data_IF_585949411049
#
_entry.id   IF_585949411049
#
_cell.length_a   1.000
_cell.length_b   1.000
_cell.length_c   1.000
_cell.angle_alpha   90.00
_cell.angle_beta   90.00
_cell.angle_gamma   90.00
#
_symmetry.space_group_name_H-M   'P 1'
#
loop_
_entity.id
_entity.type
_entity.pdbx_description
1 polymer ?
#
# COMPACT_ATOMS: atom_id res chain seq x y z
N UNK A 1 -34.18 -16.81 21.94
CA UNK A 1 -32.66 -16.95 22.14
C UNK A 1 -31.79 -16.77 21.57
N UNK A 2 -32.42 -16.96 20.04
CA UNK A 2 -31.58 -16.07 18.90
C UNK A 2 -31.38 -14.82 19.31
N UNK A 3 -32.42 -13.73 19.55
CA UNK A 3 -32.21 -12.68 20.02
C UNK A 3 -31.21 -11.92 21.41
N UNK A 4 -31.11 -13.07 22.13
CA UNK A 4 -30.02 -13.05 23.47
C UNK A 4 -28.76 -13.19 22.98
N UNK A 5 -28.64 -14.19 22.24
CA UNK A 5 -26.95 -14.73 21.23
C UNK A 5 -26.47 -13.19 20.32
N UNK A 6 -27.85 -12.72 19.41
CA UNK A 6 -27.49 -11.26 18.71
C UNK A 6 -26.51 -10.72 19.50
N UNK A 7 -27.69 -10.23 20.70
CA UNK A 7 -26.99 -9.22 21.74
C UNK A 7 -25.77 -9.25 22.35
N UNK A 8 -25.46 -10.46 22.17
CA UNK A 8 -23.79 -10.51 22.77
C UNK A 8 -22.98 -11.31 21.91
N UNK A 9 -23.37 -11.43 20.63
CA UNK A 9 -22.14 -11.42 19.65
C UNK A 9 -21.65 -9.71 19.59
N UNK A 10 -20.21 -10.51 19.63
CA UNK A 10 -18.96 -9.05 19.94
C UNK A 10 -18.57 -8.92 20.75
N UNK A 11 -19.70 -9.50 22.16
CA UNK A 11 -19.30 -8.69 23.76
C UNK A 11 -18.42 -10.47 24.23
N UNK A 12 -19.10 -11.58 23.99
CA UNK A 12 -18.42 -13.00 24.73
C UNK A 12 -17.67 -13.42 23.16
N UNK A 13 -16.53 -14.33 23.59
CA UNK A 13 -15.75 -14.98 23.26
C UNK A 13 -16.08 -16.39 22.26
N UNK A 14 -17.06 -16.93 23.04
CA UNK A 14 -17.79 -17.92 22.20
C UNK A 14 -19.18 -17.68 23.04
N UNK A 15 -20.57 -17.99 22.04
CA UNK A 15 -21.54 -18.37 22.42
C UNK A 15 -22.18 -19.56 22.44
N UNK A 16 -22.88 -20.21 22.45
CA UNK A 16 -23.44 -21.83 22.26
C UNK A 16 -25.20 -21.53 22.58
N UNK A 17 -26.34 -21.74 21.65
CA UNK A 17 -27.71 -21.96 21.84
C UNK A 17 -27.68 -23.16 22.56
N UNK A 18 -28.36 -23.83 23.34
CA UNK A 18 -28.69 -25.10 23.93
C UNK A 18 -30.08 -25.26 23.68
N UNK A 19 -30.13 -26.23 22.70
CA UNK A 19 -31.65 -26.95 22.73
C UNK A 19 -31.80 -27.99 23.45
N UNK A 20 -32.86 -28.05 24.84
CA UNK A 20 -32.86 -28.86 25.98
C UNK A 20 -33.97 -29.99 25.19
N UNK A 21 -33.89 -31.06 24.88
CA UNK A 21 -34.49 -31.94 24.29
C UNK A 21 -35.45 -32.59 25.93
N UNK A 22 -36.73 -33.13 24.81
CA UNK A 22 -38.08 -33.29 26.13
C UNK A 22 -38.90 -32.32 26.82
N UNK A 23 -38.56 -31.15 25.99
CA UNK A 23 -39.40 -30.31 26.55
C UNK A 23 -40.90 -30.07 25.76
N UNK A 24 -42.20 -30.19 26.40
CA UNK A 24 -43.70 -29.70 25.61
C UNK A 24 -43.39 -28.74 24.90
N UNK A 25 -44.53 -28.17 24.58
CA UNK A 25 -44.81 -27.34 23.67
C UNK A 25 -45.45 -26.05 24.99
N UNK A 26 -44.85 -25.03 24.72
CA UNK A 26 -44.84 -23.86 26.16
C UNK A 26 -46.18 -23.60 26.18
N UNK A 27 -46.58 -23.78 27.31
CA UNK A 27 -48.08 -23.20 28.16
C UNK A 27 -47.86 -21.92 28.60
N UNK A 28 -49.43 -21.00 28.85
CA UNK A 28 -48.87 -19.54 28.99
C UNK A 28 -48.29 -19.49 30.42
N UNK A 29 -48.25 -20.31 31.25
CA UNK A 29 -47.76 -20.10 32.56
C UNK A 29 -46.19 -20.53 32.92
N UNK A 30 -45.70 -21.51 32.19
CA UNK A 30 -44.32 -23.05 31.86
C UNK A 30 -43.72 -22.10 31.27
N UNK A 31 -42.55 -21.49 31.24
CA UNK A 31 -41.83 -21.53 30.23
C UNK A 31 -40.99 -22.57 30.12
N UNK A 32 -40.64 -22.78 28.65
CA UNK A 32 -39.33 -24.22 28.84
C UNK A 32 -37.70 -23.14 28.54
N UNK A 33 -38.31 -23.63 30.18
CA UNK A 33 -36.67 -23.33 30.48
C UNK A 33 -35.68 -24.41 31.15
N UNK A 34 -34.53 -24.30 31.77
CA UNK A 34 -33.76 -25.45 32.26
C UNK A 34 -34.48 -25.78 33.74
N UNK A 35 -35.16 -25.30 34.18
CA UNK A 35 -35.90 -25.66 35.48
C UNK A 35 -37.06 -26.97 35.00
N UNK A 36 -37.92 -26.61 33.88
CA UNK A 36 -38.71 -27.28 33.22
C UNK A 36 -37.89 -28.93 32.84
N UNK A 37 -36.40 -28.53 32.11
CA UNK A 37 -35.69 -29.57 32.00
C UNK A 37 -35.46 -30.07 32.86
N UNK A 38 -34.44 -29.62 33.91
CA UNK A 38 -34.26 -30.53 35.36
C UNK A 38 -34.60 -31.10 35.64
N UNK A 39 -36.45 -31.34 36.25
CA UNK A 39 -37.17 -31.47 36.62
C UNK A 39 -37.75 -32.88 36.00
N UNK A 40 -37.18 -33.35 34.74
CA UNK A 40 -37.39 -34.46 33.62
C UNK A 40 -36.47 -35.58 33.93
N UNK A 41 -37.47 -36.68 34.63
CA UNK A 41 -36.35 -38.10 35.38
C UNK A 41 -35.25 -37.93 34.11
N UNK A 42 -34.20 -38.48 34.66
CA UNK A 42 -33.00 -38.89 33.85
C UNK A 42 -32.47 -37.94 33.59
N UNK A 43 -32.78 -36.58 33.42
CA UNK A 43 -31.89 -35.03 33.39
C UNK A 43 -30.90 -34.91 34.38
N UNK A 44 -30.07 -34.89 33.96
CA UNK A 44 -28.69 -34.90 35.08
C UNK A 44 -27.53 -34.02 34.82
N UNK A 45 -26.75 -33.63 35.33
CA UNK A 45 -25.34 -32.40 35.70
C UNK A 45 -24.51 -33.24 34.26
N UNK A 46 -24.44 -34.61 33.96
CA UNK A 46 -23.72 -35.26 32.97
C UNK A 46 -24.32 -35.06 31.75
N UNK A 47 -25.65 -35.26 31.65
CA UNK A 47 -26.13 -34.52 30.37
C UNK A 47 -26.47 -33.62 30.14
N UNK A 48 -26.55 -32.99 30.87
CA UNK A 48 -26.25 -31.04 30.36
C UNK A 48 -25.09 -30.99 29.58
N UNK A 49 -23.55 -31.17 31.03
CA UNK A 49 -22.47 -31.26 30.62
C UNK A 49 -22.11 -31.97 28.49
N UNK A 50 -22.92 -32.95 28.45
CA UNK A 50 -22.86 -33.37 27.19
C UNK A 50 -23.33 -32.72 26.51
N UNK A 51 -24.49 -32.19 26.60
CA UNK A 51 -25.26 -31.41 25.31
C UNK A 51 -24.70 -29.96 25.26
N UNK A 52 -23.85 -29.19 26.47
CA UNK A 52 -22.72 -27.91 26.22
C UNK A 52 -21.67 -28.34 25.84
N UNK A 53 -20.93 -29.99 25.62
CA UNK A 53 -19.77 -30.29 24.59
C UNK A 53 -20.28 -30.52 23.20
N UNK A 54 -21.61 -30.94 22.85
CA UNK A 54 -21.94 -30.98 21.83
C UNK A 54 -22.94 -29.86 20.45
N UNK A 55 -22.97 -29.06 21.67
CA UNK A 55 -23.69 -27.90 20.92
C UNK A 55 -22.33 -26.81 20.19
N UNK A 56 -23.04 -26.81 19.15
CA UNK A 56 -22.34 -25.94 17.82
C UNK A 56 -22.26 -24.10 18.58
N UNK A 57 -21.00 -24.12 18.17
CA UNK A 57 -20.99 -22.57 18.16
C UNK A 57 -21.89 -21.69 17.47
N UNK A 58 -22.45 -20.99 18.31
CA UNK A 58 -23.80 -19.70 17.85
C UNK A 58 -22.60 -18.69 16.79
N UNK A 59 -23.25 -18.90 15.49
CA UNK A 59 -23.11 -17.78 14.64
C UNK A 59 -24.27 -16.85 13.82
N UNK A 60 -24.32 -15.58 13.84
CA UNK A 60 -25.46 -14.92 12.89
C UNK A 60 -26.06 -15.96 11.87
N UNK A 61 -27.00 -16.35 11.78
CA UNK A 61 -27.73 -16.84 10.29
C UNK A 61 -26.97 -15.55 9.30
N UNK A 62 -26.02 -16.16 8.73
CA UNK A 62 -25.90 -15.37 7.62
C UNK A 62 -27.03 -14.99 6.87
N UNK A 63 -28.26 -14.06 6.74
CA UNK A 63 -29.09 -13.71 5.83
C UNK A 63 -27.95 -12.69 4.58
N UNK A 64 -28.08 -13.56 3.38
CA UNK A 64 -27.69 -13.22 2.35
C UNK A 64 -28.00 -12.15 2.02
N UNK A 65 -28.29 -10.64 2.46
CA UNK A 65 -28.88 -9.56 2.33
C UNK A 65 -27.88 -8.91 0.75
N UNK A 66 -28.69 -9.32 -0.07
CA UNK A 66 -28.59 -8.51 -1.58
C UNK A 66 -28.42 -7.56 -1.72
N UNK A 67 -28.40 -6.65 -0.55
CA UNK A 67 -28.45 -5.12 -0.50
C UNK A 67 -26.20 -4.98 -0.08
N UNK A 68 -26.47 -5.97 0.78
CA UNK A 68 -25.18 -5.91 1.70
C UNK A 68 -23.95 -6.65 0.60
N UNK A 69 -24.33 -7.87 -0.19
CA UNK A 69 -23.55 -7.82 -1.15
C UNK A 69 -22.53 -7.25 -1.98
N UNK A 70 -23.67 -6.42 -2.16
CA UNK A 70 -23.17 -4.94 -3.36
C UNK A 70 -22.57 -3.94 -2.34
N UNK A 71 -22.50 -3.54 -1.55
CA UNK A 71 -22.12 -2.66 -0.17
C UNK A 71 -20.38 -3.19 -0.28
N UNK A 72 -20.32 -4.72 0.14
CA UNK A 72 -19.41 -5.39 0.11
C UNK A 72 -18.34 -5.22 -1.13
N UNK A 73 -18.97 -5.85 -2.47
CA UNK A 73 -18.50 -5.43 -4.01
C UNK A 73 -17.83 -4.01 -4.11
N UNK A 74 -18.75 -3.12 -3.87
CA UNK A 74 -18.32 -1.39 -4.06
C UNK A 74 -16.71 -1.07 -2.67
N UNK A 75 -16.96 -1.84 -1.64
CA UNK A 75 -15.90 -1.22 -0.45
C UNK A 75 -14.74 -1.78 -1.08
N UNK A 76 -14.93 -3.36 -1.84
CA UNK A 76 -13.46 -3.53 -2.28
C UNK A 76 -12.54 -2.45 -3.02
N UNK A 77 -13.47 -1.36 -3.83
CA UNK A 77 -12.68 -1.02 -4.91
C UNK A 77 -12.63 0.78 -4.90
N UNK A 78 -13.69 1.16 -3.69
CA UNK A 78 -13.97 2.50 -3.30
C UNK A 78 -14.10 2.59 -1.87
N UNK A 79 -13.56 3.98 -1.85
CA UNK A 79 -13.78 4.64 0.10
C UNK A 79 -14.43 6.09 -0.25
N UNK A 80 -14.84 6.80 0.67
CA UNK A 80 -15.15 8.08 0.49
C UNK A 80 -14.60 8.69 1.80
N UNK A 81 -13.82 10.25 1.38
CA UNK A 81 -12.93 10.62 2.02
C UNK A 81 -13.27 11.94 1.96
N UNK A 82 -12.31 12.93 2.91
CA UNK A 82 -12.64 14.25 2.48
C UNK A 82 -11.12 14.92 1.82
N UNK A 83 -10.89 15.21 0.80
CA UNK A 83 -9.85 16.35 0.53
C UNK A 83 -9.85 17.67 0.24
N UNK A 84 -9.06 18.49 0.78
CA UNK A 84 -9.33 20.18 0.59
C UNK A 84 -11.05 20.55 0.74
N UNK A 85 -11.55 20.06 1.77
CA UNK A 85 -12.89 19.88 2.73
C UNK A 85 -13.82 19.50 1.31
N UNK A 86 -13.60 18.85 0.78
CA UNK A 86 -14.82 18.09 -0.34
C UNK A 86 -15.01 16.50 0.13
N UNK A 87 -16.25 16.25 -0.06
CA UNK A 87 -16.39 14.95 -0.24
C UNK A 87 -15.70 14.71 -1.49
N UNK A 88 -15.29 13.33 -1.61
CA UNK A 88 -14.41 12.58 -2.52
C UNK A 88 -14.61 11.33 -2.26
N UNK A 89 -14.74 10.88 -3.50
CA UNK A 89 -14.81 8.99 -3.52
C UNK A 89 -13.63 8.61 -4.34
N UNK A 90 -12.75 7.67 -3.98
CA UNK A 90 -11.68 7.21 -4.01
C UNK A 90 -11.86 5.80 -4.51
N UNK A 91 -11.33 5.63 -5.99
CA UNK A 91 -11.60 4.66 -6.58
C UNK A 91 -9.87 4.03 -6.83
N UNK A 92 -9.47 2.44 -6.13
CA UNK A 92 -8.88 1.95 -6.73
C UNK A 92 -8.30 0.80 -7.53
N UNK A 93 -8.01 1.49 -8.80
CA UNK A 93 -7.95 0.95 -9.76
C UNK A 93 -6.92 0.16 -10.07
N UNK A 94 -6.55 -1.22 -11.01
CA UNK A 94 -5.40 -1.33 -11.74
C UNK A 94 -4.99 -0.83 -13.25
N UNK A 95 -3.97 -0.21 -13.07
CA UNK A 95 -3.34 0.62 -14.44
C UNK A 95 -2.86 -0.48 -14.71
N UNK A 96 -2.85 -1.19 -16.26
CA UNK A 96 -2.11 -1.89 -16.75
C UNK A 96 -1.03 -1.65 -17.34
N UNK A 97 -0.93 -0.48 -17.28
CA UNK A 97 0.51 0.52 -18.32
C UNK A 97 1.82 0.30 -17.36
N UNK A 98 1.28 1.17 -16.02
CA UNK A 98 2.00 1.01 -14.61
C UNK A 98 1.96 -0.40 -13.97
N UNK A 99 1.41 -1.49 -14.89
CA UNK A 99 1.20 -2.52 -13.73
C UNK A 99 0.77 -2.25 -12.00
N UNK A 100 0.38 -1.59 -11.54
CA UNK A 100 -0.26 -1.04 -10.40
C UNK A 100 -1.35 -0.50 -10.32
N UNK A 101 -1.78 -0.85 -8.73
CA UNK A 101 -2.78 -0.44 -8.32
C UNK A 101 -2.96 1.42 -8.46
N UNK A 102 -3.29 2.55 -9.05
CA UNK A 102 -3.62 4.08 -8.61
C UNK A 102 -4.57 4.25 -7.82
N UNK A 103 -4.71 5.34 -7.41
CA UNK A 103 -5.73 6.11 -6.67
C UNK A 103 -6.37 6.77 -7.69
N UNK A 104 -8.03 6.81 -8.19
CA UNK A 104 -8.75 8.34 -8.98
C UNK A 104 -9.62 8.40 -7.96
N UNK A 105 -9.90 10.02 -8.75
CA UNK A 105 -10.33 10.52 -7.71
C UNK A 105 -12.37 10.90 -8.44
N UNK A 106 -13.20 10.72 -7.67
CA UNK A 106 -14.01 11.34 -8.37
C UNK A 106 -15.20 12.39 -7.67
N UNK A 107 -16.04 13.07 -7.79
CA UNK A 107 -17.27 13.44 -7.02
C UNK A 107 -18.11 12.66 -6.88
N UNK A 108 -18.77 12.82 -5.69
CA UNK A 108 -19.59 12.09 -5.26
C UNK A 108 -21.17 11.90 -6.69
N UNK A 109 -21.27 12.59 -7.29
CA UNK A 109 -22.40 12.76 -8.52
C UNK A 109 -21.36 11.72 -9.40
N UNK A 110 -20.16 12.42 -10.00
CA UNK A 110 -19.93 11.25 -11.09
C UNK A 110 -20.03 9.85 -10.38
N UNK A 111 -19.47 9.74 -9.43
CA UNK A 111 -19.48 8.33 -8.83
C UNK A 111 -21.35 7.90 -8.49
N UNK A 112 -21.80 8.11 -8.61
CA UNK A 112 -23.43 7.95 -8.72
C UNK A 112 -24.20 7.46 -10.25
N UNK A 113 -23.12 8.76 -10.87
CA UNK A 113 -23.20 8.53 -12.53
C UNK A 113 -23.65 7.24 -13.75
N UNK A 114 -22.03 6.70 -12.70
CA UNK A 114 -20.94 5.74 -13.57
C UNK A 114 -21.70 4.49 -13.05
N UNK A 115 -22.77 4.26 -11.11
CA UNK A 115 -23.22 2.99 -11.93
C UNK A 115 -24.48 3.39 -11.96
N UNK A 116 -25.72 4.25 -12.80
CA UNK A 116 -26.67 4.54 -12.76
C UNK A 116 -27.13 3.45 -13.25
N UNK A 117 -26.38 2.79 -14.30
CA UNK A 117 -27.13 1.69 -15.00
C UNK A 117 -27.15 0.05 -14.21
N UNK A 118 -26.41 0.47 -13.59
CA UNK A 118 -26.67 -0.96 -12.02
C UNK A 118 -27.77 -0.52 -11.25
N UNK A 119 -28.56 -1.54 -10.84
CA UNK A 119 -29.95 -1.25 -9.63
C UNK A 119 -29.71 -2.82 -8.92
N UNK A 120 -30.10 -2.42 -7.82
CA UNK A 120 -31.18 -3.27 -6.73
C UNK A 120 -32.39 -3.07 -6.17
N UNK A 121 -33.00 -4.12 -5.80
CA UNK A 121 -34.30 -3.38 -5.27
C UNK A 121 -34.82 -3.46 -3.62
N UNK A 122 -35.05 -2.45 -3.56
CA UNK A 122 -34.97 -1.29 -1.91
C UNK A 122 -36.62 -1.49 -1.68
N UNK A 123 -36.85 -1.68 -0.62
CA UNK A 123 -38.95 -1.82 -0.44
C UNK A 123 -39.75 -1.46 -1.99
N UNK A 124 -39.28 -2.00 -3.08
CA UNK A 124 -39.92 -2.89 -4.19
C UNK A 124 -39.75 -1.38 -5.41
N UNK A 125 -38.39 -0.48 -5.02
CA UNK A 125 -38.46 0.03 -6.11
C UNK A 125 -36.56 -0.25 -6.30
N UNK A 126 -36.71 0.08 -7.85
CA UNK A 126 -35.21 -0.06 -8.32
C UNK A 126 -34.03 1.48 -7.64
N UNK A 127 -33.57 0.89 -6.84
CA UNK A 127 -31.96 2.22 -6.60
C UNK A 127 -31.11 1.78 -7.35
N UNK A 128 -29.89 2.96 -7.96
CA UNK A 128 -28.66 2.57 -8.49
C UNK A 128 -27.65 1.92 -7.12
N UNK A 129 -26.98 1.31 -7.85
CA UNK A 129 -26.10 0.75 -6.68
C UNK A 129 -25.16 1.78 -5.88
N UNK A 130 -25.33 2.72 -6.74
CA UNK A 130 -23.98 3.62 -6.41
C UNK A 130 -24.52 4.97 -5.78
N UNK A 131 -25.96 5.10 -5.54
CA UNK A 131 -26.46 5.79 -4.85
C UNK A 131 -26.88 4.86 -3.74
N UNK A 132 -26.86 3.58 -3.40
CA UNK A 132 -27.66 2.81 -2.29
C UNK A 132 -25.82 2.96 -1.92
N UNK A 133 -25.22 2.70 -2.07
CA UNK A 133 -23.63 2.61 -1.71
C UNK A 133 -23.50 4.01 -0.62
N UNK A 134 -23.53 4.52 -1.43
CA UNK A 134 -22.67 6.06 -1.03
C UNK A 134 -23.70 6.68 0.46
N UNK A 135 -25.04 6.24 0.26
CA UNK A 135 -25.62 6.41 1.99
C UNK A 135 -25.77 5.21 2.74
N UNK A 136 -25.22 3.60 2.50
CA UNK A 136 -25.11 3.13 3.57
C UNK A 136 -24.34 3.17 4.46
N UNK A 137 -24.92 3.02 5.92
CA UNK A 137 -23.88 3.25 6.62
C UNK A 137 -22.52 2.09 6.73
N UNK A 138 -22.48 1.00 6.36
CA UNK A 138 -21.17 0.28 6.17
C UNK A 138 -20.33 0.69 5.03
N UNK A 139 -20.30 1.52 3.88
CA UNK A 139 -20.01 2.12 3.07
C UNK A 139 -18.45 2.80 3.84
N UNK A 140 -17.35 1.73 3.02
CA UNK A 140 -15.98 2.00 3.54
C UNK A 140 -15.59 3.47 3.66
N UNK A 141 -15.73 4.24 4.69
CA UNK A 141 -14.83 5.72 4.69
C UNK A 141 -13.76 5.78 5.39
N UNK A 142 -12.96 7.53 5.32
CA UNK A 142 -12.11 7.32 6.23
C UNK A 142 -12.10 8.82 5.98
N UNK A 143 -11.50 9.31 7.30
CA UNK A 143 -11.63 10.83 7.34
C UNK A 143 -10.40 11.56 6.61
N UNK A 144 -8.90 11.02 6.17
CA UNK A 144 -8.45 10.94 5.41
C UNK A 144 -7.17 10.09 4.91
N UNK A 145 -6.52 10.17 3.77
CA UNK A 145 -5.18 9.47 3.21
C UNK A 145 -3.91 10.17 4.00
N UNK A 146 -3.16 8.93 3.92
CA UNK A 146 -2.15 9.29 4.40
C UNK A 146 -0.78 8.33 3.72
N UNK A 147 0.19 8.81 3.85
CA UNK A 147 1.10 7.47 3.65
C UNK A 147 2.42 7.26 4.39
N UNK A 148 2.33 6.59 5.42
CA UNK A 148 3.23 6.26 6.35
C UNK A 148 3.67 4.29 6.34
N UNK A 149 5.18 4.89 5.79
CA UNK A 149 5.56 3.51 5.60
C UNK A 149 5.77 2.47 6.90
N UNK A 150 5.64 1.34 6.63
CA UNK A 150 5.71 0.20 7.86
C UNK A 150 4.02 -0.12 8.69
N UNK A 151 3.50 1.24 8.29
CA UNK A 151 2.25 0.69 9.45
C UNK A 151 1.22 0.50 8.35
N UNK A 152 0.59 -0.91 9.17
CA UNK A 152 -1.02 -1.03 8.38
C UNK A 152 -1.93 0.35 8.09
N UNK A 153 -3.03 -0.47 7.34
CA UNK A 153 -4.04 0.99 7.11
C UNK A 153 -5.10 -0.15 7.39
N UNK A 154 -6.27 1.04 8.36
CA UNK A 154 -5.86 2.14 8.37
C UNK A 154 -4.77 2.85 9.58
N UNK A 155 -4.31 3.44 9.34
CA UNK A 155 -3.29 4.59 10.27
C UNK A 155 -3.79 5.87 11.32
N UNK A 156 -4.04 5.73 12.02
CA UNK A 156 -4.62 6.59 13.45
C UNK A 156 -6.07 7.11 12.32
N UNK A 157 -7.01 5.67 11.77
CA UNK A 157 -8.16 5.91 11.10
C UNK A 157 -8.23 6.90 9.68
N UNK A 158 -6.80 7.03 9.18
CA UNK A 158 -6.77 7.69 7.76
C UNK A 158 -6.31 6.02 6.98
N UNK A 159 -6.85 6.35 5.93
CA UNK A 159 -6.50 5.34 4.81
C UNK A 159 -4.72 5.49 4.59
N UNK A 160 -4.48 4.44 4.70
CA UNK A 160 -2.37 4.47 4.21
C UNK A 160 -2.53 3.81 3.17
N UNK A 161 -1.55 4.90 2.62
CA UNK A 161 -1.17 4.50 0.95
C UNK A 161 -0.37 3.39 0.74
N UNK A 162 0.56 3.16 2.03
CA UNK A 162 1.71 1.96 2.06
C UNK A 162 0.76 0.75 2.06
N UNK A 163 1.13 -0.03 0.87
CA UNK A 163 1.17 -1.75 0.67
C UNK A 163 1.76 -2.68 0.70
N UNK A 164 2.86 -2.45 1.75
CA UNK A 164 4.05 -2.82 1.73
C UNK A 164 5.17 -2.99 0.44
N UNK A 165 5.85 -3.97 1.25
CA UNK A 165 7.60 -4.14 0.16
C UNK A 165 6.52 -5.06 -1.12
N UNK A 166 7.39 -5.09 -1.83
CA UNK A 166 6.89 -6.02 -2.94
C UNK A 166 7.66 -7.65 -2.85
N UNK A 167 8.51 -7.25 -2.36
CA UNK A 167 9.26 -8.55 -2.15
C UNK A 167 9.06 -9.16 -0.17
N UNK A 168 8.99 -10.84 0.17
CA UNK A 168 9.42 -10.84 1.51
C UNK A 168 10.78 -11.22 1.77
N UNK A 169 10.96 -11.02 2.82
CA UNK A 169 12.58 -11.46 3.49
C UNK A 169 12.54 -12.58 3.31
N UNK A 170 13.62 -13.32 3.12
CA UNK A 170 13.91 -14.95 2.88
C UNK A 170 15.96 -15.07 3.73
N UNK A 171 15.67 -15.74 4.41
CA UNK A 171 16.88 -15.87 5.23
C UNK A 171 18.05 -16.29 3.73
N UNK A 172 19.06 -15.80 4.06
CA UNK A 172 19.98 -16.19 3.16
C UNK A 172 20.43 -17.40 3.04
N UNK A 173 20.42 -18.26 2.44
CA UNK A 173 20.77 -19.31 2.74
C UNK A 173 22.10 -19.89 1.38
N UNK A 174 23.16 -19.81 1.55
CA UNK A 174 24.68 -19.74 1.06
C UNK A 174 24.74 -21.31 -0.01
N UNK A 175 23.54 -22.25 0.61
CA UNK A 175 23.98 -23.73 -0.56
C UNK A 175 22.74 -23.72 -1.42
N UNK A 176 22.04 -22.97 -2.00
CA UNK A 176 21.00 -22.75 -2.80
C UNK A 176 21.94 -21.84 -4.15
N UNK A 177 22.03 -22.53 -5.29
CA UNK A 177 23.06 -21.83 -6.32
C UNK A 177 22.44 -21.01 -6.71
N UNK A 178 21.27 -20.87 -7.14
CA UNK A 178 20.09 -19.97 -7.75
C UNK A 178 20.34 -18.47 -7.23
N UNK A 179 20.14 -18.79 -5.58
CA UNK A 179 19.95 -17.63 -4.63
C UNK A 179 21.50 -16.48 -4.77
N UNK A 180 22.23 -17.71 -4.36
CA UNK A 180 24.41 -17.42 -4.57
C UNK A 180 24.33 -16.15 -5.96
N UNK A 181 23.97 -16.74 -6.99
CA UNK A 181 24.60 -16.43 -8.28
C UNK A 181 23.88 -15.40 -8.78
N UNK A 182 22.62 -14.39 -8.54
CA UNK A 182 22.05 -13.41 -8.95
C UNK A 182 22.57 -12.27 -7.70
N UNK A 183 22.43 -12.68 -6.45
CA UNK A 183 23.07 -12.20 -5.96
C UNK A 183 23.99 -11.37 -6.10
N UNK A 184 25.30 -12.43 -5.96
CA UNK A 184 26.85 -12.14 -5.94
C UNK A 184 26.86 -11.21 -7.67
N UNK A 185 26.22 -11.69 -8.84
CA UNK A 185 26.65 -10.60 -9.40
C UNK A 185 25.56 -9.03 -9.35
N UNK A 186 24.97 -8.84 -8.63
CA UNK A 186 23.94 -7.46 -7.99
C UNK A 186 25.15 -7.23 -7.15
N UNK A 187 25.78 -7.58 -6.41
CA UNK A 187 26.75 -7.35 -5.52
C UNK A 187 28.24 -6.75 -6.22
N UNK A 188 28.31 -7.54 -6.89
CA UNK A 188 29.67 -7.46 -8.12
C UNK A 188 29.53 -5.55 -8.51
N UNK A 189 27.94 -5.92 -9.22
CA UNK A 189 27.58 -4.54 -10.35
C UNK A 189 27.55 -3.51 -9.37
N UNK A 190 27.08 -3.67 -8.09
CA UNK A 190 27.43 -2.31 -7.03
C UNK A 190 28.70 -1.69 -6.60
N UNK A 191 29.55 -2.99 -6.39
CA UNK A 191 30.97 -2.69 -6.32
C UNK A 191 31.92 -2.00 -7.51
N UNK A 192 31.84 -3.12 -8.16
CA UNK A 192 33.02 -2.59 -9.29
C UNK A 192 32.35 -1.60 -10.61
N UNK A 193 30.93 -1.70 -10.88
CA UNK A 193 30.56 -1.01 -11.90
C UNK A 193 30.04 0.34 -10.86
N UNK A 194 28.83 0.55 -9.92
CA UNK A 194 28.18 1.76 -9.59
C UNK A 194 29.41 2.49 -8.96
N UNK A 195 30.00 1.64 -7.72
CA UNK A 195 30.86 2.22 -6.84
C UNK A 195 32.25 2.42 -7.79
N UNK A 196 32.64 1.93 -8.73
CA UNK A 196 34.09 1.80 -9.70
C UNK A 196 35.14 1.33 -8.73
N UNK A 197 34.64 0.13 -8.16
CA UNK A 197 35.73 -0.45 -7.13
C UNK A 197 36.49 0.19 -6.46
N UNK A 198 35.77 1.35 -5.49
CA UNK A 198 36.02 2.21 -4.55
C UNK A 198 34.92 1.42 -3.44
N UNK A 199 35.74 0.59 -2.16
CA UNK A 199 34.83 0.35 -1.22
C UNK A 199 34.51 1.36 -0.30
N UNK A 200 34.70 2.37 -0.12
CA UNK A 200 33.91 3.32 0.49
C UNK A 200 32.97 3.78 0.12
N UNK A 201 32.99 4.01 -1.45
CA UNK A 201 31.53 4.44 -2.16
C UNK A 201 30.58 2.95 -2.45
N UNK A 202 30.98 2.06 -2.63
CA UNK A 202 30.25 0.97 -2.14
C UNK A 202 29.79 0.69 -1.19
N UNK A 203 30.51 0.68 0.01
CA UNK A 203 29.62 -0.09 1.63
C UNK A 203 28.66 1.80 1.38
N UNK A 204 28.93 3.13 1.31
CA UNK A 204 27.49 4.06 1.72
C UNK A 204 26.64 3.76 0.34
N UNK A 205 26.78 3.35 -0.64
CA UNK A 205 25.63 2.68 -1.42
C UNK A 205 24.95 1.66 -0.86
N UNK A 206 25.15 1.09 -0.04
CA UNK A 206 24.49 -0.40 0.10
C UNK A 206 23.74 0.18 1.51
N UNK A 207 25.16 0.98 2.46
CA UNK A 207 23.88 1.44 3.77
C UNK A 207 23.37 1.92 3.16
N UNK A 208 23.36 3.07 2.41
CA UNK A 208 21.86 3.75 1.77
C UNK A 208 20.84 3.14 1.51
N UNK A 209 20.88 1.98 1.02
CA UNK A 209 20.02 1.07 0.28
C UNK A 209 19.35 0.14 1.60
N UNK A 210 20.18 -0.19 2.18
CA UNK A 210 19.72 -0.78 3.87
C UNK A 210 19.10 -0.15 4.58
N UNK A 211 19.27 1.36 4.87
CA UNK A 211 18.50 2.32 5.37
C UNK A 211 17.16 2.60 5.01
N UNK A 212 16.98 2.57 3.60
CA UNK A 212 15.37 2.57 3.27
C UNK A 212 14.80 1.56 3.25
N UNK A 213 15.80 0.28 2.99
CA UNK A 213 14.34 -0.76 3.50
C UNK A 213 14.30 -0.96 5.09
N UNK A 214 15.47 -0.58 5.58
CA UNK A 214 15.01 -0.67 7.58
C UNK A 214 14.62 0.38 8.06
N UNK A 215 14.81 1.49 7.53
CA UNK A 215 13.81 2.52 8.16
C UNK A 215 13.03 3.42 7.40
N UNK A 216 11.82 3.06 6.44
CA UNK A 216 11.22 3.74 4.93
C UNK A 216 10.82 5.04 5.54
N UNK A 217 10.59 5.11 6.85
CA UNK A 217 9.87 6.79 7.76
C UNK A 217 11.06 7.53 7.27
N UNK A 218 12.68 7.23 7.63
CA UNK A 218 13.63 8.03 8.16
C UNK A 218 14.07 8.98 6.84
N UNK A 219 14.33 9.66 6.80
CA UNK A 219 15.06 10.36 5.70
C UNK A 219 16.71 10.96 5.73
N UNK A 220 17.51 10.49 4.98
CA UNK A 220 18.82 10.72 5.09
C UNK A 220 18.94 12.13 4.49
N UNK A 221 18.14 13.08 3.70
CA UNK A 221 18.72 14.31 3.36
C UNK A 221 19.57 14.33 2.07
N UNK A 222 19.84 12.86 1.83
CA UNK A 222 20.90 12.99 0.71
C UNK A 222 20.11 11.92 -0.20
N UNK A 223 20.97 12.10 -1.87
CA UNK A 223 20.70 11.71 -2.92
C UNK A 223 21.90 10.82 -3.85
N UNK A 224 21.56 9.92 -3.93
CA UNK A 224 22.59 9.25 -4.67
C UNK A 224 22.44 9.60 -6.21
N UNK A 225 23.57 10.17 -6.97
CA UNK A 225 23.69 10.51 -8.92
C UNK A 225 24.60 9.50 -9.14
N UNK A 226 23.93 8.54 -9.88
CA UNK A 226 25.18 7.89 -10.85
C UNK A 226 25.53 8.71 -12.09
N UNK A 227 26.88 8.88 -12.19
CA UNK A 227 26.86 9.80 -13.82
C UNK A 227 27.85 8.75 -14.73
N UNK A 228 27.73 8.82 -15.65
CA UNK A 228 28.91 7.86 -16.63
C UNK A 228 28.39 8.80 -18.10
N UNK A 229 29.55 9.07 -18.72
CA UNK A 229 29.57 9.34 -20.19
C UNK A 229 29.65 8.78 -21.12
N UNK A 230 29.28 7.33 -20.99
CA UNK A 230 28.73 6.50 -21.45
C UNK A 230 27.32 5.38 -21.03
N UNK A 231 26.54 5.45 -22.16
CA UNK A 231 25.21 4.72 -22.16
C UNK A 231 25.60 3.40 -21.95
N UNK A 232 24.54 2.81 -21.36
CA UNK A 232 24.45 1.14 -21.15
C UNK A 232 25.36 0.88 -20.51
N UNK A 233 25.40 1.76 -19.27
CA UNK A 233 26.86 1.10 -17.86
C UNK A 233 25.83 0.64 -16.81
N UNK A 234 24.93 -0.08 -17.17
CA UNK A 234 23.93 -0.62 -15.90
C UNK A 234 23.32 0.37 -14.79
N UNK A 235 23.15 1.87 -14.84
CA UNK A 235 23.04 2.88 -14.10
C UNK A 235 21.15 2.16 -14.03
N UNK A 236 20.91 2.07 -15.06
CA UNK A 236 19.10 1.94 -15.06
C UNK A 236 18.77 0.60 -14.40
N UNK A 237 19.06 -0.03 -14.71
CA UNK A 237 19.09 -1.52 -14.12
C UNK A 237 19.39 -1.97 -12.71
N UNK A 238 20.18 -1.27 -12.22
CA UNK A 238 20.34 -0.90 -10.50
C UNK A 238 19.06 -0.56 -9.83
N UNK A 239 19.17 0.84 -10.51
CA UNK A 239 17.61 1.84 -10.02
C UNK A 239 16.23 0.48 -10.11
N UNK A 240 15.97 -0.25 -11.38
CA UNK A 240 15.06 -0.90 -11.45
C UNK A 240 14.79 -2.17 -10.66
N UNK A 241 16.29 -3.16 -10.54
CA UNK A 241 16.64 -4.35 -9.24
C UNK A 241 15.95 -3.67 -7.97
N UNK A 242 16.82 -2.42 -7.62
CA UNK A 242 16.44 -2.16 -6.35
C UNK A 242 15.45 -1.44 -6.05
N UNK A 243 14.03 -1.13 -6.74
CA UNK A 243 13.34 -0.25 -7.13
C UNK A 243 12.08 -1.66 -7.04
N UNK A 244 12.72 -2.40 -7.69
CA UNK A 244 11.37 -3.76 -7.31
C UNK A 244 11.22 -4.12 -6.00
N UNK A 245 12.00 -3.80 -5.01
CA UNK A 245 11.97 -4.39 -3.21
C UNK A 245 10.31 -3.09 -3.42
N UNK A 246 10.29 -1.99 -3.71
CA UNK A 246 8.87 -1.24 -3.41
C UNK A 246 7.98 -1.70 -4.11
N UNK A 247 8.32 -1.86 -5.24
CA UNK A 247 7.09 -1.87 -5.77
C UNK A 247 6.01 -0.84 -6.13
N UNK A 248 4.80 -0.75 -5.81
CA UNK A 248 4.33 0.45 -6.24
C UNK A 248 4.41 2.05 -6.04
N UNK A 249 5.82 1.68 -4.98
CA UNK A 249 6.06 2.87 -4.03
C UNK A 249 7.52 3.50 -5.18
N UNK A 250 7.79 2.45 -5.80
CA UNK A 250 8.82 2.97 -6.78
C UNK A 250 8.58 3.76 -8.24
N UNK A 251 9.06 4.93 -8.20
CA UNK A 251 8.84 5.47 -9.37
C UNK A 251 10.09 5.87 -10.33
N UNK A 252 9.73 5.68 -11.89
CA UNK A 252 10.98 6.06 -12.47
C UNK A 252 10.44 7.08 -13.54
N UNK A 253 10.76 7.86 -13.31
CA UNK A 253 10.66 9.59 -14.57
C UNK A 253 11.93 9.80 -15.53
N UNK A 254 11.48 9.98 -16.35
CA UNK A 254 12.56 10.32 -17.39
C UNK A 254 12.65 11.86 -17.94
N UNK A 255 11.26 12.49 -17.50
CA UNK A 255 10.29 13.87 -17.71
C UNK A 255 10.59 14.55 -16.68
N UNK A 256 11.42 15.40 -16.41
CA UNK A 256 11.50 16.88 -15.32
C UNK A 256 10.03 17.61 -15.18
N UNK A 257 9.13 17.85 -15.97
CA UNK A 257 7.82 17.82 -15.57
C UNK A 257 7.06 17.09 -14.20
N UNK A 258 7.67 16.09 -14.59
CA UNK A 258 6.59 15.28 -13.45
C UNK A 258 7.65 15.46 -12.31
N UNK A 259 8.68 15.98 -12.34
CA UNK A 259 9.38 16.26 -10.72
C UNK A 259 8.92 17.67 -10.24
N UNK A 260 9.04 18.50 -11.00
CA UNK A 260 9.12 19.87 -11.18
C UNK A 260 7.66 20.48 -11.37
N UNK A 261 7.04 19.82 -11.80
CA UNK A 261 5.82 20.33 -12.25
C UNK A 261 3.97 20.35 -11.18
N UNK A 262 3.56 21.31 -11.16
CA UNK A 262 2.25 21.77 -10.35
C UNK A 262 1.49 20.12 -9.85
N UNK A 263 1.19 19.18 -10.70
CA UNK A 263 0.45 18.51 -10.63
C UNK A 263 0.92 17.33 -10.40
N UNK A 264 1.62 16.88 -8.76
CA UNK A 264 2.78 16.19 -8.06
C UNK A 264 2.07 15.41 -7.15
N UNK A 265 0.93 14.85 -7.60
CA UNK A 265 -0.37 13.50 -6.52
C UNK A 265 0.54 12.53 -6.82
N UNK A 266 0.78 12.01 -8.05
CA UNK A 266 1.52 11.07 -8.15
C UNK A 266 2.85 9.96 -7.18
N UNK A 267 3.69 11.64 -6.47
CA UNK A 267 4.61 11.32 -5.68
C UNK A 267 4.14 10.87 -4.55
N UNK A 268 2.94 11.13 -4.18
CA UNK A 268 2.38 11.02 -2.59
C UNK A 268 2.77 10.20 -1.62
N UNK A 269 2.49 8.91 -2.68
CA UNK A 269 2.96 7.40 -2.04
C UNK A 269 4.46 6.92 -2.65
N UNK A 270 5.14 7.41 -3.09
CA UNK A 270 6.94 7.47 -3.25
C UNK A 270 7.55 7.27 -2.58
N UNK A 271 8.65 5.72 -2.59
CA UNK A 271 9.30 5.83 -1.54
C UNK A 271 10.51 6.17 -2.50
N UNK A 272 10.99 5.44 -3.34
CA UNK A 272 11.69 5.84 -4.09
C UNK A 272 12.20 6.19 -5.61
N UNK A 273 11.91 7.58 -5.57
CA UNK A 273 12.45 8.36 -7.09
C UNK A 273 13.29 7.72 -7.96
N UNK A 274 13.08 7.49 -9.22
CA UNK A 274 14.15 7.15 -9.78
C UNK A 274 14.25 8.38 -11.11
N UNK A 275 15.14 9.08 -11.28
CA UNK A 275 15.46 10.30 -11.87
C UNK A 275 16.50 9.80 -13.14
N UNK A 276 15.74 9.68 -14.50
CA UNK A 276 16.85 9.11 -15.45
C UNK A 276 16.73 10.03 -16.35
N UNK A 277 17.93 10.71 -16.37
CA UNK A 277 18.16 12.14 -17.48
C UNK A 277 17.04 13.19 -17.56
N UNK A 278 16.43 12.80 -16.37
CA UNK A 278 15.76 14.16 -15.83
C UNK A 278 15.79 15.42 -15.19
N UNK A 279 17.08 15.37 -15.47
CA UNK A 279 17.53 16.82 -15.16
C UNK A 279 18.80 17.36 -15.98
N UNK A 280 18.10 18.64 -15.85
CA UNK A 280 19.86 19.45 -16.80
C UNK A 280 20.10 20.92 -15.58
N UNK A 281 21.55 20.71 -15.24
CA UNK A 281 22.03 21.45 -13.93
C UNK A 281 21.43 23.24 -14.72
N UNK A 282 21.26 23.44 -15.75
CA UNK A 282 20.97 24.73 -16.12
C UNK A 282 19.41 25.18 -15.77
N UNK A 283 18.70 24.40 -15.33
CA UNK A 283 17.44 24.80 -14.91
C UNK A 283 17.25 25.14 -13.51
N UNK A 284 17.19 26.04 -13.17
CA UNK A 284 17.20 26.51 -11.70
C UNK A 284 15.99 26.49 -10.47
N UNK A 285 14.78 26.27 -11.95
CA UNK A 285 13.19 25.90 -11.31
C UNK A 285 13.35 24.67 -10.74
N UNK A 286 13.98 23.62 -11.93
CA UNK A 286 14.57 22.00 -11.15
C UNK A 286 15.12 22.24 -9.63
N UNK A 287 16.39 23.13 -9.74
CA UNK A 287 17.02 23.05 -8.40
C UNK A 287 16.38 23.40 -6.80
N UNK A 288 15.59 24.22 -6.93
CA UNK A 288 14.73 24.53 -6.24
C UNK A 288 13.65 23.39 -5.74
N UNK A 289 13.22 22.74 -6.59
CA UNK A 289 12.11 21.68 -6.65
C UNK A 289 12.83 20.58 -5.74
N UNK A 290 14.09 20.00 -6.53
CA UNK A 290 15.20 19.41 -6.01
C UNK A 290 15.91 19.08 -4.32
N UNK A 291 15.97 20.27 -4.33
CA UNK A 291 16.67 20.60 -2.72
C UNK A 291 14.93 20.29 -1.90
N UNK A 292 13.86 20.81 -2.06
CA UNK A 292 12.98 20.37 -1.39
C UNK A 292 12.54 18.88 -1.24
N UNK A 293 12.50 18.25 -2.68
CA UNK A 293 12.26 17.01 -2.66
C UNK A 293 13.37 16.07 -2.20
N UNK A 294 14.54 16.33 -1.58
CA UNK A 294 15.65 15.86 -0.70
C UNK A 294 15.57 16.26 0.79
N UNK A 295 15.71 17.48 1.05
CA UNK A 295 15.27 18.04 2.38
C UNK A 295 14.47 18.72 3.70
N UNK A 296 12.80 18.37 2.24
CA UNK A 296 11.98 18.94 3.43
C UNK A 296 10.82 17.74 3.70
N UNK A 297 10.38 18.25 4.87
CA UNK A 297 9.90 16.79 5.65
C UNK A 297 8.50 16.67 5.19
N UNK A 298 7.76 17.59 4.56
CA UNK A 298 6.70 18.01 4.57
C UNK A 298 6.39 18.52 2.80
N UNK A 299 5.74 17.87 2.02
CA UNK A 299 6.00 18.90 0.49
C UNK A 299 4.26 19.01 0.12
N UNK A 300 4.02 20.14 -0.50
CA UNK A 300 2.67 20.74 -1.05
C UNK A 300 2.43 19.30 -2.08
N UNK A 301 1.05 18.70 -2.30
CA UNK A 301 0.59 18.14 -2.86
C UNK A 301 -0.31 18.92 -3.40
N UNK A 302 -0.65 18.77 -5.22
CA UNK A 302 -1.81 19.41 -6.04
C UNK A 302 -2.37 18.17 -6.53
N UNK A 303 -3.44 17.78 -6.32
CA UNK A 303 -4.32 17.05 -7.09
C UNK A 303 -5.05 17.90 -8.20
N UNK A 304 -4.86 17.84 -9.78
CA UNK A 304 -6.06 18.28 -10.61
C UNK A 304 -7.42 18.68 -9.77
N UNK A 305 -8.32 20.28 -9.50
CA UNK A 305 -9.04 20.53 -9.28
C UNK A 305 -9.80 20.30 -7.48
N UNK A 306 -8.61 19.93 -6.99
CA UNK A 306 -8.68 19.85 -5.38
C UNK A 306 -7.83 21.04 -4.86
N UNK A 307 -8.16 21.61 -3.48
CA UNK A 307 -7.26 22.45 -2.87
C UNK A 307 -5.72 21.81 -2.76
N UNK A 308 -4.74 22.45 -2.52
CA UNK A 308 -3.46 21.90 -2.21
C UNK A 308 -3.30 21.41 -0.95
N UNK A 309 -2.49 20.57 -0.69
CA UNK A 309 -2.71 20.21 0.75
C UNK A 309 -1.47 19.82 1.49
N UNK A 310 -0.86 19.59 2.35
CA UNK A 310 0.45 19.03 3.14
C UNK A 310 1.06 17.44 2.95
N UNK A 311 1.80 16.59 2.69
CA UNK A 311 1.73 15.30 2.75
C UNK A 311 2.81 15.25 3.59
N UNK A 312 3.45 14.49 4.24
CA UNK A 312 4.25 13.91 4.64
C UNK A 312 5.66 13.22 3.69
N UNK A 313 6.93 13.58 3.36
CA UNK A 313 7.70 13.40 1.80
C UNK A 313 8.62 12.01 2.77
N UNK A 314 8.63 11.05 2.14
CA UNK A 314 9.83 10.18 2.28
C UNK A 314 10.72 9.56 1.42
N UNK A 315 10.30 10.27 0.23
CA UNK A 315 10.92 9.84 -1.18
C UNK A 315 12.08 10.22 -0.75
N UNK A 316 12.63 9.30 -1.52
CA UNK A 316 14.41 9.21 -1.98
C UNK A 316 15.00 9.64 -2.70
N UNK A 317 15.71 9.98 -3.71
CA UNK A 317 16.24 10.19 -4.83
C UNK A 317 17.12 9.84 -5.29
N UNK A 318 17.44 8.39 -6.56
CA UNK A 318 18.40 7.85 -7.15
C UNK A 318 18.02 8.50 -8.46
N UNK A 319 19.30 9.10 -8.97
CA UNK A 319 19.30 9.99 -10.74
C UNK A 319 20.53 9.17 -11.07
N UNK A 320 20.19 9.24 -12.44
CA UNK A 320 21.30 8.86 -13.34
C UNK A 320 21.23 9.53 -14.59
N UNK A 321 22.59 9.85 -14.82
CA UNK A 321 22.98 10.93 -16.16
C UNK A 321 24.13 10.31 -16.73
N UNK A 322 23.73 11.13 -18.17
CA UNK A 322 25.34 10.52 -18.72
C UNK A 322 25.91 11.98 -19.06
N UNK A 323 25.75 12.82 -18.78
CA UNK A 323 26.11 14.18 -18.48
C UNK A 323 27.77 14.72 -17.29
N UNK A 324 27.89 15.16 -17.76
CA UNK A 324 29.31 15.48 -16.26
C UNK A 324 28.88 16.42 -15.64
N UNK A 325 28.03 17.22 -16.01
CA UNK A 325 27.31 18.40 -14.72
C UNK A 325 25.87 17.92 -14.53
N UNK A 326 25.23 17.02 -13.66
CA UNK A 326 23.66 16.49 -13.57
C UNK A 326 23.16 17.37 -12.47
N UNK A 327 24.06 17.71 -11.53
CA UNK A 327 22.92 18.96 -10.57
C UNK A 327 24.19 20.36 -10.30
N UNK A 328 23.11 21.33 -9.95
CA UNK A 328 24.08 22.48 -9.50
C UNK A 328 24.33 22.47 -7.88
N UNK A 329 25.56 21.42 -7.96
CA UNK A 329 26.25 21.49 -6.75
C UNK A 329 27.17 22.29 -7.08
N UNK A 330 27.30 23.17 -5.29
CA UNK A 330 28.20 23.97 -5.26
C UNK A 330 29.07 23.02 -4.27
N UNK A 331 30.73 23.32 -4.34
CA UNK A 331 31.70 22.19 -4.34
C UNK A 331 31.40 21.61 -2.43
N UNK A 332 30.75 22.32 -1.90
CA UNK A 332 30.21 21.58 -0.69
C UNK A 332 28.43 21.56 -0.27
N UNK A 333 27.80 20.89 -1.31
CA UNK A 333 26.73 19.93 -1.30
C UNK A 333 26.59 19.03 -0.98
N UNK A 334 26.35 18.93 0.37
CA UNK A 334 26.11 17.49 1.12
C UNK A 334 24.74 17.06 0.73
N UNK A 335 23.79 17.12 -0.06
CA UNK A 335 22.99 16.82 -0.67
C UNK A 335 23.09 15.27 -1.84
N UNK A 336 24.01 15.37 -2.01
CA UNK A 336 24.38 14.54 -3.09
C UNK A 336 25.37 13.66 -3.24
N UNK A 337 25.61 12.85 -3.30
CA UNK A 337 26.83 11.91 -3.50
C UNK A 337 26.72 11.24 -4.65
N UNK A 338 27.94 11.46 -5.57
CA UNK A 338 27.89 11.82 -6.90
C UNK A 338 29.22 10.51 -7.06
N UNK A 339 28.48 9.63 -7.93
CA UNK A 339 29.39 8.15 -8.26
C UNK A 339 29.81 8.05 -9.82
N UNK A 340 30.58 8.07 -10.23
CA UNK A 340 31.05 8.06 -11.20
C UNK A 340 31.39 6.48 -11.47
N UNK A 341 30.22 6.18 -12.60
CA UNK A 341 30.65 4.40 -12.87
C UNK A 341 30.75 4.04 -13.95
N UNK A 342 31.79 3.09 -13.58
CA UNK A 342 32.44 2.21 -14.59
C UNK A 342 32.21 1.65 -15.55
N UNK A 343 32.88 2.25 -16.71
CA UNK A 343 31.63 1.86 -17.96
C UNK A 343 32.88 0.62 -18.82
N UNK A 344 33.06 -0.36 -17.66
CA UNK A 344 33.88 -1.56 -18.32
C UNK A 344 32.50 -2.99 -18.76
N UNK A 345 31.52 -2.24 -17.93
CA UNK A 345 30.42 -3.33 -18.38
C UNK A 345 29.30 -2.95 -19.41
N UNK A 346 29.81 -1.59 -20.13
CA UNK A 346 28.78 -1.09 -21.23
C UNK A 346 28.65 -1.98 -22.05
N UNK A 347 27.00 -2.15 -22.37
CA UNK A 347 26.38 -3.02 -23.31
C UNK A 347 26.74 -4.43 -23.10
N UNK A 348 27.27 -4.92 -21.69
CA UNK A 348 26.98 -6.09 -21.31
C UNK A 348 26.00 -7.18 -21.27
N UNK A 349 25.32 -7.32 -22.32
CA UNK A 349 23.94 -8.13 -22.48
C UNK A 349 23.97 -9.78 -21.51
N UNK A 350 25.08 -10.14 -21.94
CA UNK A 350 25.34 -11.16 -21.06
C UNK A 350 25.34 -11.19 -19.29
N UNK A 351 26.37 -10.44 -18.52
CA UNK A 351 26.35 -9.91 -17.49
C UNK A 351 24.74 -9.58 -17.33
N UNK A 352 24.32 -8.51 -17.60
CA UNK A 352 22.87 -7.92 -17.21
C UNK A 352 21.81 -9.05 -17.29
N UNK A 353 21.79 -9.85 -18.51
CA UNK A 353 21.16 -10.82 -18.91
C UNK A 353 21.11 -11.83 -17.85
N UNK A 354 21.93 -12.28 -16.65
CA UNK A 354 22.05 -13.26 -15.60
C UNK A 354 21.66 -12.37 -14.34
N UNK A 355 21.60 -10.62 -14.29
CA UNK A 355 21.46 -10.06 -13.12
C UNK A 355 20.23 -9.83 -13.37
N UNK A 356 19.22 -9.94 -14.26
CA UNK A 356 17.40 -9.71 -14.32
C UNK A 356 17.03 -10.99 -13.94
N UNK A 357 17.36 -12.72 -14.32
CA UNK A 357 17.00 -13.90 -14.18
C UNK A 357 16.84 -14.48 -12.39
#
# INVERSE_FOLDING_TARGET
>A
MQDIAEQLHGTAKNIKVLELPGLGERKEKHGKDFSDWADIDGNDQKKLNELISDALEWSPLEVFDENLAVVEELNLKHFVTMIGGKTTVVNEVHDPAMERNILTYSTPTDFKNYYSNRFITIDDRPVSIGHHWFKHPLRRQFPGITFMPGETSPYMGNYNLWKGFNVSPKAFNPTEPDNVEGFSIFWDHIINNIANGNDKSAMYVIGWMADMVQHPRKRLGVSLVLRSDEQGTGKGLFAKIFGHIFGKHYLHVTNPRHLTGNFNAHLIDCLLLFADEAFWAGDKSAEGALKTLITEELRAVEIKGKDVFQARNFTRLLIASNKSWVVPSELHDRRFVILDVNPQRKRDTDYFGKMIK
#
